data_IF_814068849111
#
_entry.id   IF_814068849111
#
_cell.length_a   1.000
_cell.length_b   1.000
_cell.length_c   1.000
_cell.angle_alpha   90.00
_cell.angle_beta   90.00
_cell.angle_gamma   90.00
#
_symmetry.space_group_name_H-M   'P 1'
#
loop_
_entity.id
_entity.type
_entity.pdbx_description
1 polymer ?
#
# COMPACT_ATOMS: atom_id res chain seq x y z
N UNK A 1 14.25 -11.02 -19.46
CA UNK A 1 14.56 -9.40 -19.02
C UNK A 1 13.51 -8.44 -19.94
N UNK A 2 12.97 -8.88 -20.56
CA UNK A 2 11.92 -8.24 -21.64
C UNK A 2 10.70 -7.68 -20.46
N UNK A 3 10.26 -8.10 -20.16
CA UNK A 3 8.75 -8.36 -19.34
C UNK A 3 8.84 -7.05 -18.03
N UNK A 4 9.75 -7.04 -17.46
CA UNK A 4 10.31 -6.25 -16.34
C UNK A 4 10.30 -4.85 -17.41
N UNK A 5 11.09 -4.71 -17.98
CA UNK A 5 11.08 -3.54 -18.23
C UNK A 5 10.28 -2.47 -19.21
N UNK A 6 9.29 -3.67 -19.86
CA UNK A 6 8.23 -3.18 -20.69
C UNK A 6 6.56 -2.81 -19.60
N UNK A 7 7.07 -3.69 -18.24
CA UNK A 7 6.01 -3.47 -17.24
C UNK A 7 6.61 -2.23 -16.48
N UNK A 8 7.94 -2.01 -16.00
CA UNK A 8 8.74 -0.58 -15.92
C UNK A 8 8.21 0.82 -16.60
N UNK A 9 7.89 0.78 -18.02
CA UNK A 9 7.12 1.62 -18.73
C UNK A 9 5.63 1.67 -18.73
N UNK A 10 5.04 0.48 -18.52
CA UNK A 10 3.44 0.50 -18.16
C UNK A 10 3.07 1.05 -16.90
N UNK A 11 3.77 1.06 -16.12
CA UNK A 11 3.58 1.63 -14.32
C UNK A 11 4.44 2.92 -14.52
N UNK A 12 3.92 3.78 -14.95
CA UNK A 12 4.90 5.54 -14.50
C UNK A 12 4.63 5.49 -12.66
N UNK A 13 6.35 5.66 -12.37
CA UNK A 13 6.75 5.25 -11.00
C UNK A 13 5.51 6.80 -10.02
N UNK A 14 5.03 8.02 -11.02
CA UNK A 14 3.97 8.53 -10.63
C UNK A 14 2.86 7.71 -10.32
N UNK A 15 2.29 6.89 -10.93
CA UNK A 15 0.78 6.29 -10.49
C UNK A 15 1.28 5.07 -9.63
N UNK A 16 2.12 4.91 -9.38
CA UNK A 16 2.49 3.89 -8.44
C UNK A 16 2.38 4.91 -7.05
N UNK A 17 3.34 5.79 -7.19
CA UNK A 17 3.27 6.48 -5.94
C UNK A 17 2.05 6.98 -5.44
N UNK A 18 0.92 7.19 -6.15
CA UNK A 18 -0.31 7.95 -6.20
C UNK A 18 -1.15 6.55 -5.59
N UNK A 19 -0.72 5.52 -6.26
CA UNK A 19 -1.66 4.44 -5.99
C UNK A 19 -1.38 3.64 -4.08
N UNK A 20 -0.39 3.96 -4.38
CA UNK A 20 0.33 3.45 -2.80
C UNK A 20 -0.14 4.30 -1.59
N UNK A 21 0.02 5.44 -1.97
CA UNK A 21 -0.84 6.90 -0.99
C UNK A 21 -2.33 6.58 -0.79
N UNK A 22 -2.92 5.91 -1.99
CA UNK A 22 -4.77 6.20 -2.22
C UNK A 22 -5.09 4.56 -1.04
N UNK A 23 -3.76 3.37 -1.18
CA UNK A 23 -4.61 2.10 -0.70
C UNK A 23 -3.77 2.32 0.50
N UNK A 24 -2.93 3.15 1.20
CA UNK A 24 -2.77 3.43 2.62
C UNK A 24 -3.77 4.40 3.52
N UNK A 25 -4.13 5.35 2.77
CA UNK A 25 -5.32 6.13 3.70
C UNK A 25 -6.90 5.03 3.50
N UNK A 26 -6.96 3.89 2.93
CA UNK A 26 -8.11 3.52 2.40
C UNK A 26 -8.26 2.35 3.44
N UNK A 27 -6.73 1.66 3.79
CA UNK A 27 -6.57 0.64 4.69
C UNK A 27 -6.91 1.09 5.98
N UNK A 28 -5.80 2.29 6.70
CA UNK A 28 -6.27 3.33 7.31
C UNK A 28 -7.79 3.74 7.86
N UNK A 29 -8.93 4.16 6.68
CA UNK A 29 -10.09 4.16 6.92
C UNK A 29 -10.70 3.07 7.14
N UNK A 30 -10.82 1.83 6.83
CA UNK A 30 -10.89 0.68 6.90
C UNK A 30 -10.98 0.09 8.46
N UNK A 31 -9.73 0.47 8.81
CA UNK A 31 -9.50 0.01 10.21
C UNK A 31 -10.06 0.77 11.38
N UNK A 32 -10.10 2.19 11.30
CA UNK A 32 -11.22 2.94 11.84
C UNK A 32 -12.62 2.56 11.84
N UNK A 33 -13.21 2.44 10.29
CA UNK A 33 -14.37 1.66 10.67
C UNK A 33 -14.76 0.43 11.62
N UNK A 34 -13.89 -0.38 10.75
CA UNK A 34 -13.90 -1.81 11.86
C UNK A 34 -13.47 -1.48 13.37
N UNK A 35 -12.98 -0.57 13.81
CA UNK A 35 -12.74 -0.37 15.11
C UNK A 35 -14.13 0.40 15.88
N UNK A 36 -15.39 1.25 15.41
CA UNK A 36 -16.39 2.03 15.13
C UNK A 36 -17.24 0.67 15.40
N UNK A 37 -17.52 -0.24 14.63
CA UNK A 37 -18.13 -1.54 14.55
C UNK A 37 -18.32 -2.84 15.53
N UNK A 38 -16.94 -1.96 16.58
CA UNK A 38 -16.84 -2.76 17.61
C UNK A 38 -15.89 -4.43 16.91
N UNK A 39 -15.27 -4.93 15.76
CA UNK A 39 -15.27 -5.94 15.12
C UNK A 39 -13.28 -5.47 15.62
N UNK A 40 -12.81 -6.36 16.59
CA UNK A 40 -11.59 -5.90 16.85
C UNK A 40 -10.94 -7.23 16.72
N UNK A 41 -10.76 -8.03 16.40
CA UNK A 41 -10.26 -8.90 15.36
C UNK A 41 -9.72 -8.75 14.04
N UNK A 42 -10.99 -8.22 13.53
CA UNK A 42 -10.29 -7.75 11.79
C UNK A 42 -9.99 -6.27 11.84
N UNK A 43 -10.09 -5.45 13.22
CA UNK A 43 -9.16 -4.04 12.95
C UNK A 43 -7.87 -4.06 13.19
N UNK A 44 -7.64 -5.36 13.86
CA UNK A 44 -6.63 -5.83 14.39
C UNK A 44 -5.46 -6.15 13.00
N UNK A 45 -6.17 -6.99 12.35
CA UNK A 45 -5.60 -7.55 10.94
C UNK A 45 -5.12 -6.18 9.87
N UNK A 46 -6.54 -5.95 9.96
CA UNK A 46 -6.59 -4.46 8.93
C UNK A 46 -5.55 -3.19 9.25
N UNK A 47 -5.03 -3.24 10.51
CA UNK A 47 -4.19 -2.57 10.74
C UNK A 47 -2.42 -2.89 10.80
N UNK A 48 -2.08 -4.21 11.22
CA UNK A 48 -0.98 -4.81 10.78
C UNK A 48 -0.88 -4.49 9.12
N UNK A 49 -1.83 -5.50 8.56
CA UNK A 49 -1.87 -5.28 7.01
C UNK A 49 -1.36 -3.75 6.61
N UNK A 50 -1.88 -2.65 7.01
CA UNK A 50 -1.57 -1.02 6.45
C UNK A 50 0.04 -1.11 7.22
N UNK A 51 0.20 -1.50 7.85
CA UNK A 51 1.56 -1.20 8.68
C UNK A 51 2.78 -2.16 7.62
N UNK A 52 2.63 -3.49 7.26
CA UNK A 52 3.26 -3.87 6.29
C UNK A 52 3.06 -3.32 4.75
N UNK A 53 2.21 -2.85 4.11
CA UNK A 53 1.89 -2.15 3.14
C UNK A 53 2.93 -0.90 3.44
N UNK A 54 2.75 -0.30 4.32
CA UNK A 54 3.53 1.22 4.35
C UNK A 54 4.69 0.63 4.04
N UNK A 55 5.43 -0.48 4.93
CA UNK A 55 6.69 -0.87 4.66
C UNK A 55 7.45 -0.96 3.41
N UNK A 56 6.41 -2.38 2.80
CA UNK A 56 6.48 -2.61 1.12
C UNK A 56 6.75 -1.21 0.38
N UNK A 57 5.41 0.12 0.65
CA UNK A 57 5.58 1.25 0.04
C UNK A 57 6.89 1.46 -0.61
N UNK A 58 7.06 2.13 1.05
CA UNK A 58 8.62 2.46 1.24
C UNK A 58 9.65 1.66 0.25
N UNK A 59 9.69 0.75 0.66
CA UNK A 59 10.84 -0.62 0.09
C UNK A 59 10.98 0.18 -1.20
N UNK A 60 9.38 -0.01 -2.34
CA UNK A 60 9.24 -0.01 -3.53
C UNK A 60 9.74 1.47 -3.96
N UNK A 61 9.77 2.40 -3.14
CA UNK A 61 10.16 3.92 -3.14
C UNK A 61 11.65 4.00 -3.24
N UNK A 62 11.93 2.98 -2.60
CA UNK A 62 13.93 3.17 -2.75
C UNK A 62 14.20 2.49 -3.94
N UNK A 63 13.93 1.24 -3.68
CA UNK A 63 13.95 0.49 -5.12
C UNK A 63 14.28 1.05 -6.37
N UNK A 64 13.05 2.32 -6.65
CA UNK A 64 13.33 2.81 -7.94
C UNK A 64 13.82 4.34 -7.97
N UNK A 65 14.23 4.79 -6.60
CA UNK A 65 15.13 5.94 -6.45
C UNK A 65 16.86 5.39 -6.66
N UNK A 66 17.15 4.23 -6.39
CA UNK A 66 18.06 3.96 -6.83
C UNK A 66 18.79 2.72 -7.80
#
# INVERSE_FOLDING_TARGET
>A
MYFINDIKMLINTDTITVFLIISFILIFRTAKELKRKKFHRDYKIVKTTGIVYGLLALAAVIAINI
#
